data_IF_868994044683
#
_entry.id   IF_868994044683
#
_cell.length_a   1.000
_cell.length_b   1.000
_cell.length_c   1.000
_cell.angle_alpha   90.00
_cell.angle_beta   90.00
_cell.angle_gamma   90.00
#
_symmetry.space_group_name_H-M   'P 1'
#
loop_
_entity.id
_entity.type
_entity.pdbx_description
1 polymer ?
#
# COMPACT_ATOMS: atom_id res chain seq x y z
N UNK A 1 -9.60 15.45 -0.77
CA UNK A 1 -11.16 16.15 -1.70
C UNK A 1 -11.93 15.40 -0.80
N UNK A 2 -13.02 16.13 -0.15
CA UNK A 2 -14.13 15.24 0.86
C UNK A 2 -15.18 15.07 0.01
N UNK A 3 -15.63 13.54 0.42
CA UNK A 3 -16.65 13.05 -0.69
C UNK A 3 -17.66 12.72 0.53
N UNK A 4 -19.15 13.18 0.14
CA UNK A 4 -20.12 12.71 1.17
C UNK A 4 -21.90 12.50 0.08
N UNK A 5 -23.12 12.09 0.40
CA UNK A 5 -23.71 12.12 -0.12
C UNK A 5 -24.38 10.61 -0.62
N UNK A 6 -25.22 10.75 -1.76
CA UNK A 6 -26.01 9.71 -1.99
C UNK A 6 -25.13 8.90 -2.91
N UNK A 7 -24.95 9.46 -3.98
CA UNK A 7 -23.72 8.88 -4.57
C UNK A 7 -22.40 7.99 -4.43
N UNK A 8 -21.90 9.00 -3.30
CA UNK A 8 -20.60 8.42 -2.59
C UNK A 8 -20.96 7.18 -1.55
N UNK A 9 -22.59 7.29 -1.23
CA UNK A 9 -22.66 5.95 -0.11
C UNK A 9 -23.14 4.76 -0.76
N UNK A 10 -23.55 5.28 -1.90
CA UNK A 10 -24.26 3.78 -3.08
C UNK A 10 -22.56 3.37 -3.75
N UNK A 11 -21.70 3.86 -4.17
CA UNK A 11 -20.43 3.61 -4.63
C UNK A 11 -19.57 2.94 -3.69
N UNK A 12 -19.58 3.47 -2.34
CA UNK A 12 -19.09 2.88 -1.24
C UNK A 12 -20.09 1.40 -0.65
N UNK A 13 -21.27 1.63 -1.06
CA UNK A 13 -21.77 0.07 -0.21
C UNK A 13 -22.17 0.68 1.46
N UNK A 14 -21.68 1.86 1.65
CA UNK A 14 -22.29 1.87 3.06
C UNK A 14 -23.27 3.21 3.10
N UNK A 15 -23.63 3.01 4.38
CA UNK A 15 -25.02 3.77 4.72
C UNK A 15 -24.07 5.36 5.22
N UNK A 16 -25.02 6.63 4.62
CA UNK A 16 -24.14 7.81 5.24
C UNK A 16 -22.68 8.12 5.23
N UNK A 17 -22.48 7.37 3.84
CA UNK A 17 -20.62 7.40 3.57
C UNK A 17 -20.05 9.27 3.45
N UNK A 18 -18.80 9.70 4.20
CA UNK A 18 -18.52 10.46 4.32
C UNK A 18 -16.67 10.25 4.20
N UNK A 19 -16.21 11.22 3.68
CA UNK A 19 -14.81 10.87 3.86
C UNK A 19 -13.53 11.33 3.16
N UNK A 20 -12.21 11.54 3.41
CA UNK A 20 -11.83 12.71 2.99
C UNK A 20 -10.48 11.60 2.26
N UNK A 21 -10.45 12.23 0.78
CA UNK A 21 -9.55 11.14 0.13
C UNK A 21 -8.14 11.95 -0.64
N UNK A 22 -7.45 11.24 -0.93
CA UNK A 22 -5.89 12.02 -1.35
C UNK A 22 -5.46 10.86 -2.25
N UNK A 23 -5.19 10.96 -3.44
CA UNK A 23 -4.89 10.23 -4.29
C UNK A 23 -3.30 10.78 -4.34
N UNK A 24 -2.49 9.18 -4.22
CA UNK A 24 -1.13 9.29 -4.90
C UNK A 24 -0.79 8.58 -6.05
N UNK A 25 0.03 9.35 -7.02
CA UNK A 25 0.79 8.99 -8.12
C UNK A 25 1.96 8.62 -8.23
N UNK A 26 2.19 7.27 -8.55
CA UNK A 26 4.08 7.38 -8.77
C UNK A 26 3.84 6.01 -9.06
N UNK A 27 5.18 5.31 -10.08
CA UNK A 27 5.61 4.34 -10.08
C UNK A 27 4.28 3.08 -11.21
N UNK A 28 3.86 4.49 -12.24
CA UNK A 28 2.42 4.06 -13.32
C UNK A 28 1.66 3.13 -12.40
N UNK A 29 1.42 3.53 -11.22
CA UNK A 29 0.09 3.24 -10.36
C UNK A 29 -0.52 4.80 -9.90
N UNK A 30 -1.56 4.39 -9.33
CA UNK A 30 -2.67 5.46 -8.46
C UNK A 30 -3.53 4.75 -7.20
N UNK A 31 -2.88 5.41 -6.35
CA UNK A 31 -3.61 4.68 -4.60
C UNK A 31 -4.34 5.87 -3.91
N UNK A 32 -5.55 5.52 -3.49
CA UNK A 32 -6.19 6.42 -2.98
C UNK A 32 -6.42 6.22 -1.67
N UNK A 33 -6.04 6.99 -1.00
CA UNK A 33 -5.94 7.21 0.42
C UNK A 33 -7.64 7.69 1.45
N UNK A 34 -8.29 6.99 1.99
CA UNK A 34 -9.48 7.37 2.38
C UNK A 34 -8.97 7.40 4.14
N UNK A 35 -10.00 8.43 4.69
CA UNK A 35 -10.20 8.59 5.81
C UNK A 35 -11.70 8.78 5.82
N UNK A 36 -12.55 8.11 6.51
CA UNK A 36 -13.67 7.97 6.92
C UNK A 36 -14.15 8.50 8.08
N UNK A 37 -14.88 9.51 7.69
CA UNK A 37 -15.63 10.36 9.38
C UNK A 37 -17.16 9.53 9.41
N UNK A 38 -17.60 8.97 8.39
CA UNK A 38 -18.72 8.36 8.71
C UNK A 38 -18.86 7.19 7.33
N UNK A 39 -19.75 5.98 7.70
CA UNK A 39 -19.75 5.49 9.19
C UNK A 39 -18.05 4.80 9.58
N UNK A 40 -17.87 5.12 11.49
CA UNK A 40 -16.41 4.75 11.96
C UNK A 40 -16.34 3.37 11.74
N UNK A 41 -15.21 3.32 11.04
CA UNK A 41 -14.09 2.00 10.31
C UNK A 41 -13.64 1.31 11.67
N UNK A 42 -13.43 0.11 11.22
CA UNK A 42 -12.70 -0.32 12.61
C UNK A 42 -11.55 -1.25 11.95
N UNK A 43 -10.43 -1.58 12.46
CA UNK A 43 -9.19 -1.92 12.37
C UNK A 43 -9.32 -3.53 11.99
N UNK A 44 -8.68 -3.45 10.61
CA UNK A 44 -9.11 -5.05 10.42
C UNK A 44 -7.54 -5.66 10.19
N UNK A 45 -7.31 -6.71 10.84
CA UNK A 45 -5.99 -6.91 10.58
C UNK A 45 -5.27 -8.28 9.80
N UNK A 46 -4.14 -8.02 8.91
CA UNK A 46 -3.76 -9.07 8.86
C UNK A 46 -2.17 -9.10 9.10
N UNK A 47 -1.91 -10.37 10.35
CA UNK A 47 -0.90 -9.78 10.95
C UNK A 47 0.11 -10.89 9.98
N UNK A 48 -0.16 -11.34 9.49
CA UNK A 48 1.03 -12.17 8.69
C UNK A 48 0.52 -12.52 7.27
N UNK A 49 1.18 -12.33 5.67
CA UNK A 49 1.58 -12.49 4.67
C UNK A 49 0.41 -13.89 3.89
N UNK A 50 0.42 -14.76 5.44
CA UNK A 50 -0.03 -16.26 4.72
C UNK A 50 -1.89 -16.21 5.10
N UNK A 51 -2.50 -15.47 5.44
CA UNK A 51 -3.57 -14.86 6.11
C UNK A 51 -4.44 -14.90 4.76
N UNK A 52 -6.00 -15.08 5.17
CA UNK A 52 -6.43 -15.02 3.72
C UNK A 52 -6.91 -13.37 3.62
N UNK A 53 -7.15 -12.92 2.71
CA UNK A 53 -7.73 -11.70 2.27
C UNK A 53 -6.14 -11.18 1.47
N UNK A 54 -6.59 -9.69 1.22
CA UNK A 54 -5.72 -8.83 0.29
C UNK A 54 -4.70 -8.12 1.23
N UNK A 55 -3.75 -9.00 0.90
CA UNK A 55 -2.39 -8.37 2.05
C UNK A 55 -1.14 -7.71 1.32
N UNK A 56 -1.32 -7.92 0.33
CA UNK A 56 -0.38 -6.62 -0.19
C UNK A 56 -0.04 -6.24 -1.70
N UNK A 57 0.18 -5.43 -2.41
CA UNK A 57 0.24 -4.86 -3.45
C UNK A 57 2.03 -4.62 -3.65
N UNK A 58 2.22 -5.03 -5.00
CA UNK A 58 3.64 -4.65 -5.56
C UNK A 58 3.93 -3.07 -6.85
N UNK A 59 4.83 -2.66 -6.10
CA UNK A 59 4.88 -1.86 -7.19
C UNK A 59 6.06 -2.05 -7.87
N UNK A 60 6.95 -1.29 -8.98
CA UNK A 60 7.54 -1.94 -9.77
C UNK A 60 8.59 -0.57 -9.92
N UNK A 61 10.15 -0.96 -9.70
CA UNK A 61 10.95 0.25 -9.13
C UNK A 61 11.78 -0.46 -9.83
N UNK A 62 12.85 0.56 -10.20
CA UNK A 62 14.29 0.42 -10.53
C UNK A 62 15.27 1.15 -9.22
N UNK A 63 16.40 -0.18 -9.49
CA UNK A 63 17.45 0.57 -8.65
C UNK A 63 17.28 0.47 -7.15
N UNK A 64 16.37 -0.79 -6.98
CA UNK A 64 15.79 -1.36 -6.09
C UNK A 64 16.69 -1.19 -4.12
N UNK A 65 17.96 -1.45 -4.73
CA UNK A 65 18.45 -1.40 -3.97
C UNK A 65 19.16 -0.26 -3.27
N UNK A 66 19.08 0.59 -4.35
CA UNK A 66 19.24 2.35 -3.96
C UNK A 66 18.38 2.68 -2.65
N UNK A 67 16.76 2.28 -3.21
CA UNK A 67 15.64 3.25 -2.89
C UNK A 67 15.60 2.23 -1.30
N UNK A 68 15.93 0.68 -1.38
CA UNK A 68 16.09 0.07 -0.18
C UNK A 68 16.78 1.07 0.76
N UNK A 69 18.21 1.35 0.79
CA UNK A 69 18.81 1.75 1.14
C UNK A 69 18.62 3.56 1.76
N UNK A 70 18.03 4.03 0.72
CA UNK A 70 17.18 5.51 1.44
C UNK A 70 16.00 5.55 2.28
N UNK A 71 15.06 4.50 1.93
CA UNK A 71 13.58 4.17 2.65
C UNK A 71 14.50 3.79 4.12
N UNK A 72 15.09 3.04 3.95
CA UNK A 72 15.30 2.32 5.52
C UNK A 72 16.24 2.98 6.23
N UNK A 73 17.40 4.14 5.73
CA UNK A 73 17.63 5.23 6.44
C UNK A 73 16.69 5.85 6.76
N UNK A 74 15.68 6.27 5.98
CA UNK A 74 14.19 7.25 6.54
C UNK A 74 13.49 6.63 7.68
N UNK A 75 13.81 5.22 7.75
CA UNK A 75 13.22 4.22 9.14
C UNK A 75 12.05 3.85 8.15
N UNK A 76 11.87 3.44 7.55
CA UNK A 76 10.87 2.17 6.84
C UNK A 76 11.33 0.88 6.94
N UNK A 77 10.07 0.29 7.89
CA UNK A 77 10.26 -0.95 7.99
C UNK A 77 10.40 -1.83 7.27
N UNK A 78 11.37 -2.64 6.42
CA UNK A 78 11.40 -3.75 5.93
C UNK A 78 11.38 -5.17 7.18
N UNK A 79 11.31 -6.28 6.60
CA UNK A 79 10.93 -7.53 6.27
C UNK A 79 12.46 -8.07 6.26
N UNK A 80 13.32 -7.69 5.15
CA UNK A 80 14.58 -8.28 4.75
C UNK A 80 15.26 -7.15 4.11
N UNK A 81 16.34 -6.85 3.42
CA UNK A 81 16.66 -6.50 2.40
C UNK A 81 16.72 -7.15 0.95
N UNK A 82 16.69 -6.70 -0.18
CA UNK A 82 15.73 -7.25 -1.35
C UNK A 82 16.88 -8.72 -1.29
N UNK A 83 16.08 -9.26 -2.00
CA UNK A 83 16.46 -10.53 -2.24
C UNK A 83 16.01 -11.10 -3.78
N UNK A 84 16.54 -11.74 -4.04
CA UNK A 84 16.37 -12.28 -5.62
C UNK A 84 16.14 -13.86 -5.61
N UNK A 85 14.47 -14.24 -5.72
CA UNK A 85 13.49 -14.67 -5.44
C UNK A 85 13.67 -16.17 -6.78
N UNK A 86 14.18 -15.12 -7.64
CA UNK A 86 14.32 -15.55 -9.28
C UNK A 86 15.49 -15.11 -9.99
N UNK A 87 15.88 -15.85 -11.01
CA UNK A 87 16.55 -14.69 -12.21
C UNK A 87 16.37 -13.86 -12.40
N UNK A 88 16.78 -12.56 -12.81
CA UNK A 88 15.74 -11.16 -12.73
C UNK A 88 15.24 -10.73 -12.06
N UNK A 89 15.33 -11.31 -11.17
CA UNK A 89 14.22 -10.23 -10.18
C UNK A 89 14.59 -10.07 -8.79
N UNK A 90 14.40 -9.06 -8.17
CA UNK A 90 14.40 -8.37 -7.00
C UNK A 90 13.19 -8.30 -6.73
N UNK A 91 13.73 -8.72 -4.81
CA UNK A 91 12.03 -7.90 -3.95
C UNK A 91 12.54 -7.64 -2.94
N UNK A 92 11.76 -6.93 -2.13
CA UNK A 92 11.12 -6.98 -1.01
C UNK A 92 10.02 -6.47 -0.32
N UNK A 93 9.68 -6.68 0.88
CA UNK A 93 8.24 -6.31 1.36
C UNK A 93 8.46 -5.47 2.70
N UNK A 94 8.52 -3.57 2.86
CA UNK A 94 7.75 -3.62 3.49
C UNK A 94 6.95 -2.05 3.79
N UNK A 95 6.30 -1.64 5.06
CA UNK A 95 5.54 -1.64 6.16
C UNK A 95 4.90 0.06 5.45
N UNK A 96 3.72 0.50 5.42
CA UNK A 96 3.45 1.71 5.25
C UNK A 96 3.27 2.07 6.89
N UNK A 97 3.04 3.46 7.39
CA UNK A 97 2.72 3.65 8.61
C UNK A 97 1.65 3.40 9.18
N UNK A 98 0.65 2.82 8.47
CA UNK A 98 -0.62 2.15 9.06
C UNK A 98 -0.37 0.35 9.22
N UNK A 99 0.51 0.05 8.73
CA UNK A 99 1.41 -1.88 9.17
C UNK A 99 0.91 -2.28 7.45
N UNK A 100 0.50 -1.55 6.65
CA UNK A 100 -0.02 -2.18 5.26
C UNK A 100 1.72 -2.81 4.70
N UNK A 101 1.17 -3.76 3.72
CA UNK A 101 2.25 -4.31 3.59
C UNK A 101 2.69 -3.66 2.08
N UNK A 102 2.99 -3.54 1.22
CA UNK A 102 4.22 -2.86 0.37
C UNK A 102 5.03 -3.52 -0.37
N UNK A 103 4.97 -4.28 -1.61
CA UNK A 103 6.43 -5.27 -2.27
C UNK A 103 7.21 -4.44 -3.20
N UNK A 104 8.10 -3.91 -2.95
CA UNK A 104 8.80 -3.20 -3.91
C UNK A 104 9.61 -4.51 -4.73
N UNK A 105 9.52 -4.50 -6.28
CA UNK A 105 10.12 -5.84 -7.19
C UNK A 105 10.70 -4.61 -8.66
N UNK A 106 11.80 -5.52 -8.73
CA UNK A 106 12.49 -4.86 -9.89
C UNK A 106 12.86 -6.08 -10.56
N UNK A 107 12.51 -5.65 -12.01
CA UNK A 107 12.58 -6.94 -12.86
C UNK A 107 13.50 -6.94 -13.94
N UNK A 108 15.27 -6.83 -14.42
CA UNK A 108 15.99 -6.82 -15.00
C UNK A 108 15.50 -7.07 -16.29
N UNK A 109 15.58 -6.21 -16.85
CA UNK A 109 15.77 -6.14 -18.15
C UNK A 109 16.97 -7.17 -19.31
#
# INVERSE_FOLDING_TARGET
>A
RNYSGDMFSRVAGLPNAAAHVVMLKGYGARIELFRYHSPPGKKVGHDRQCDFGLTHFALSVKDIHSLYRRLDKEGVRFNCPPQNPRAGVWATYMKDPEGNTIELVEYES
#
